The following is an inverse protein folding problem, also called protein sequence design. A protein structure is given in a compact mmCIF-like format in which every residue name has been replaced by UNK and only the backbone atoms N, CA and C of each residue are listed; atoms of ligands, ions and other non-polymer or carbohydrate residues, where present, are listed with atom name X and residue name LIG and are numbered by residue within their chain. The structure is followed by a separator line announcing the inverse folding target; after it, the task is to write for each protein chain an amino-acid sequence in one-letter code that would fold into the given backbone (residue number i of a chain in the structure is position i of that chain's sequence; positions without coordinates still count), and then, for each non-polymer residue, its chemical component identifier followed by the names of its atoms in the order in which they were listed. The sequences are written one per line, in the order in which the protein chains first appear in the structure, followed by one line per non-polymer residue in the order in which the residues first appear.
data_IF_784780955155
#
_entry.id   IF_784780955155
#
_cell.length_a   1.000
_cell.length_b   1.000
_cell.length_c   1.000
_cell.angle_alpha   90.00
_cell.angle_beta   90.00
_cell.angle_gamma   90.00
#
_symmetry.space_group_name_H-M   'P 1'
#
loop_
_entity.id
_entity.type
_entity.pdbx_description
1 polymer ?
#
# COMPACT_ATOMS: atom_id res chain seq x y z
N UNK A 1 -16.67 2.34 -14.84
CA UNK A 1 -15.71 3.23 -14.81
C UNK A 1 -15.99 3.46 -13.64
N UNK A 2 -14.72 4.06 -12.94
CA UNK A 2 -14.77 4.73 -11.59
C UNK A 2 -14.65 6.14 -11.60
N UNK A 3 -15.21 6.98 -11.26
CA UNK A 3 -15.12 8.12 -11.04
C UNK A 3 -13.91 8.54 -10.66
N UNK A 4 -12.62 8.87 -11.09
CA UNK A 4 -11.00 8.78 -10.50
C UNK A 4 -11.29 10.67 -10.70
N UNK A 5 -11.09 11.19 -9.91
CA UNK A 5 -10.60 12.64 -9.52
C UNK A 5 -8.74 12.38 -9.96
N UNK A 6 -8.85 12.79 -11.47
CA UNK A 6 -7.31 12.97 -12.15
C UNK A 6 -5.97 13.92 -10.94
N UNK A 7 -6.51 14.91 -10.81
CA UNK A 7 -5.91 15.83 -9.96
C UNK A 7 -5.52 15.23 -8.60
N UNK A 8 -6.43 15.00 -8.07
CA UNK A 8 -6.01 14.28 -6.78
C UNK A 8 -5.29 12.84 -6.71
N UNK A 9 -5.63 12.51 -7.82
CA UNK A 9 -4.85 10.88 -8.09
C UNK A 9 -3.61 11.17 -8.13
N UNK A 10 -3.52 12.12 -9.06
CA UNK A 10 -1.84 12.26 -10.04
C UNK A 10 -0.59 13.01 -8.32
N UNK A 11 -1.66 14.04 -7.78
CA UNK A 11 -1.10 14.77 -6.98
C UNK A 11 -0.34 13.98 -5.65
N UNK A 12 -1.60 13.05 -5.20
CA UNK A 12 -1.44 12.06 -3.70
C UNK A 12 0.03 10.88 -4.40
N UNK A 13 -0.21 10.16 -5.55
CA UNK A 13 1.10 9.36 -6.39
C UNK A 13 2.41 10.60 -5.91
N UNK A 14 2.42 11.38 -6.81
CA UNK A 14 3.74 11.79 -6.01
C UNK A 14 3.89 12.30 -4.72
N UNK A 15 3.20 13.24 -3.58
CA UNK A 15 3.42 12.72 -2.67
C UNK A 15 3.78 11.68 -1.64
N UNK A 16 3.15 10.05 -2.25
CA UNK A 16 3.30 9.29 -1.70
C UNK A 16 4.63 8.61 -2.31
N UNK A 17 5.28 9.00 -3.81
CA UNK A 17 6.48 8.27 -4.10
C UNK A 17 7.19 8.91 -3.23
N UNK A 18 7.58 10.43 -3.20
CA UNK A 18 8.66 10.97 -1.99
C UNK A 18 8.67 10.67 -0.89
N UNK A 19 7.51 10.53 -0.19
CA UNK A 19 7.37 9.67 1.12
C UNK A 19 8.08 8.35 1.01
N UNK A 20 8.02 7.84 0.40
CA UNK A 20 8.02 6.45 0.33
C UNK A 20 9.74 5.96 -0.11
N UNK A 21 10.09 6.95 -0.83
CA UNK A 21 11.43 7.07 -0.83
C UNK A 21 12.63 7.58 -0.01
N UNK A 22 11.85 8.40 0.77
CA UNK A 22 12.56 9.05 2.34
C UNK A 22 12.27 8.02 3.30
N UNK A 23 11.65 7.08 3.05
CA UNK A 23 11.66 5.66 4.49
C UNK A 23 12.50 4.60 3.66
N UNK A 24 12.78 4.79 2.33
CA UNK A 24 13.43 3.60 2.12
C UNK A 24 15.46 4.11 2.41
N UNK A 25 15.36 5.26 2.49
CA UNK A 25 16.80 6.25 2.98
C UNK A 25 17.21 5.49 3.85
N UNK A 26 18.41 4.69 4.13
CA UNK A 26 19.07 4.19 5.28
C UNK A 26 18.16 3.23 6.39
N UNK A 27 16.88 2.85 6.02
CA UNK A 27 16.35 1.94 6.76
C UNK A 27 16.76 0.75 6.78
N UNK A 28 16.56 0.44 8.18
CA UNK A 28 16.83 -1.07 8.29
C UNK A 28 15.65 -1.67 8.86
N UNK A 29 14.36 -0.91 9.20
CA UNK A 29 13.57 -1.74 9.13
C UNK A 29 12.92 -2.83 8.21
N UNK A 30 12.14 -3.59 8.99
CA UNK A 30 11.62 -5.14 8.24
C UNK A 30 10.32 -4.43 6.88
N UNK A 31 9.94 -5.28 6.22
CA UNK A 31 9.01 -4.70 5.17
C UNK A 31 8.04 -4.52 6.10
N UNK A 32 7.56 -5.15 6.79
CA UNK A 32 6.18 -4.48 7.64
C UNK A 32 6.34 -3.25 8.66
N UNK A 33 7.46 -2.87 8.86
CA UNK A 33 7.12 -1.54 9.39
C UNK A 33 7.87 -0.21 8.74
N UNK A 34 8.70 -0.66 7.38
CA UNK A 34 9.39 0.11 6.49
C UNK A 34 8.20 1.52 6.08
N UNK A 35 7.22 0.89 6.19
CA UNK A 35 5.74 1.73 5.34
C UNK A 35 4.46 2.10 6.15
N UNK A 36 5.08 2.00 7.70
CA UNK A 36 3.65 1.74 8.73
C UNK A 36 3.93 3.25 9.23
N UNK A 37 5.00 4.14 9.25
CA UNK A 37 5.50 5.71 9.56
C UNK A 37 4.11 6.41 10.63
N UNK A 38 2.91 6.48 9.93
CA UNK A 38 1.32 6.69 10.02
C UNK A 38 1.40 5.55 10.93
N UNK A 39 1.24 5.82 12.52
CA UNK A 39 0.51 4.60 13.19
C UNK A 39 -0.12 5.86 14.21
N UNK A 40 -0.83 6.38 13.96
CA UNK A 40 -2.16 7.35 15.03
C UNK A 40 -2.55 6.31 16.02
N UNK A 41 -2.38 7.03 17.34
CA UNK A 41 -3.39 6.33 18.72
C UNK A 41 -5.00 6.23 17.98
N UNK A 42 -4.91 4.66 18.98
CA UNK A 42 -6.72 4.92 18.53
C UNK A 42 -6.73 4.12 19.76
N UNK A 43 -8.17 5.13 20.85
CA UNK A 43 -8.71 4.58 22.03
C UNK A 43 -7.11 4.41 23.11
N UNK A 44 -6.23 4.59 23.17
CA UNK A 44 -4.58 4.28 23.83
C UNK A 44 -4.23 3.85 23.31
N UNK A 45 -4.14 3.06 22.14
CA UNK A 45 -3.22 2.06 21.79
C UNK A 45 -2.43 2.66 20.21
N UNK A 46 -1.28 2.16 19.91
CA UNK A 46 -1.00 1.87 18.10
C UNK A 46 -1.85 1.60 17.32
N UNK A 47 -2.31 1.93 16.40
CA UNK A 47 -3.07 1.17 15.56
C UNK A 47 -2.15 0.04 14.70
N UNK A 48 -0.99 -0.07 14.71
CA UNK A 48 -0.06 -0.83 14.50
C UNK A 48 0.91 -1.56 14.99
N UNK A 49 1.25 -2.54 15.85
CA UNK A 49 2.12 -2.99 16.12
C UNK A 49 2.86 -4.58 15.40
N UNK A 50 4.13 -4.76 15.42
CA UNK A 50 5.04 -5.44 15.33
C UNK A 50 5.25 -6.78 15.92
N UNK A 51 5.34 -7.71 15.12
CA UNK A 51 5.51 -9.07 16.18
C UNK A 51 6.03 -9.95 15.61
N UNK A 52 7.36 -10.87 15.83
CA UNK A 52 8.06 -12.07 15.28
C UNK A 52 7.36 -13.31 14.91
N UNK A 53 6.31 -13.23 13.75
CA UNK A 53 5.87 -15.27 13.45
C UNK A 53 6.74 -15.82 13.36
N UNK A 54 7.11 -16.76 14.08
CA UNK A 54 8.11 -17.97 14.12
C UNK A 54 7.44 -18.81 12.98
N UNK A 55 7.79 -20.44 12.35
CA UNK A 55 7.34 -21.16 11.55
C UNK A 55 8.20 -22.59 12.05
N UNK A 56 7.60 -23.28 12.06
CA UNK A 56 8.57 -24.61 11.99
C UNK A 56 9.07 -25.61 10.30
N UNK A 57 8.70 -24.29 9.73
CA UNK A 57 8.49 -24.43 8.00
C UNK A 57 9.78 -23.68 7.66
N UNK A 58 10.22 -23.49 6.28
CA UNK A 58 10.82 -22.21 5.73
C UNK A 58 9.84 -21.61 5.13
N UNK A 59 8.92 -20.71 4.86
CA UNK A 59 8.28 -19.66 4.39
C UNK A 59 8.95 -19.28 3.07
N UNK A 60 10.08 -18.97 3.17
CA UNK A 60 10.81 -18.65 2.03
C UNK A 60 12.01 -19.61 2.34
N UNK A 61 13.12 -19.93 1.21
CA UNK A 61 14.57 -20.30 1.54
C UNK A 61 15.02 -20.00 2.44
N UNK A 62 15.77 -20.45 3.30
CA UNK A 62 16.12 -20.12 4.49
C UNK A 62 15.63 -19.11 5.35
N UNK A 63 13.91 -18.84 5.30
CA UNK A 63 13.28 -17.75 6.07
C UNK A 63 12.46 -18.90 6.87
N UNK A 64 12.36 -18.70 7.85
CA UNK A 64 11.38 -19.57 9.03
C UNK A 64 10.78 -18.80 10.48
N UNK A 65 11.31 -16.65 9.96
CA UNK A 65 10.47 -16.45 10.57
C UNK A 65 10.24 -15.26 9.56
N UNK A 66 8.88 -14.55 10.35
CA UNK A 66 9.10 -12.42 9.54
C UNK A 66 8.61 -11.88 10.48
N UNK A 67 8.47 -10.46 10.78
CA UNK A 67 7.78 -9.77 11.12
C UNK A 67 6.66 -9.37 10.56
N UNK A 68 5.56 -9.68 11.53
CA UNK A 68 4.36 -9.05 11.04
C UNK A 68 3.64 -7.72 11.50
N UNK A 69 1.86 -7.45 11.00
CA UNK A 69 1.83 -6.39 11.81
C UNK A 69 0.06 -7.28 12.02
N UNK A 70 -0.14 -6.10 13.58
CA UNK A 70 -0.95 -6.42 14.27
C UNK A 70 -1.86 -4.98 14.31
N UNK A 71 -2.78 -5.16 13.97
CA UNK A 71 -3.89 -3.91 14.23
C UNK A 71 -4.47 -4.13 15.46
N UNK A 72 -4.67 -2.73 15.86
CA UNK A 72 -4.97 -2.64 17.38
C UNK A 72 -6.52 -2.50 16.93
N UNK A 73 -6.90 -2.21 15.64
CA UNK A 73 -8.58 -2.59 15.74
C UNK A 73 -8.40 -3.34 14.04
N UNK A 74 -9.47 -4.33 14.25
CA UNK A 74 -9.96 -4.82 13.24
C UNK A 74 -10.66 -4.42 12.00
N UNK A 75 -9.75 -4.17 11.07
CA UNK A 75 -10.94 -3.02 9.84
C UNK A 75 -11.71 -3.50 9.20
N UNK A 76 -11.84 -5.18 9.74
CA UNK A 76 -13.36 -5.96 9.06
C UNK A 76 -14.23 -5.82 9.97
N UNK A 77 -14.12 -5.18 11.15
CA UNK A 77 -15.11 -4.82 12.46
C UNK A 77 -15.22 -3.30 12.15
N UNK A 78 -14.88 -2.37 11.97
CA UNK A 78 -14.79 -0.98 11.86
C UNK A 78 -14.31 -0.77 10.44
N UNK A 79 -15.23 -0.36 9.74
CA UNK A 79 -15.61 -0.53 8.30
C UNK A 79 -15.40 0.87 8.05
N UNK A 80 -15.12 2.30 8.83
CA UNK A 80 -14.87 3.76 8.60
C UNK A 80 -13.01 3.49 9.11
N UNK A 81 -12.51 2.78 9.60
CA UNK A 81 -11.13 2.68 9.60
C UNK A 81 -10.04 3.02 8.87
N UNK A 82 -10.24 2.60 7.97
CA UNK A 82 -9.88 2.09 6.18
C UNK A 82 -9.66 3.77 5.96
N UNK A 83 -10.98 4.79 5.68
CA UNK A 83 -11.51 6.28 5.11
C UNK A 83 -10.57 6.84 6.36
N UNK A 84 -10.44 6.87 7.65
CA UNK A 84 -10.16 7.54 8.69
C UNK A 84 -8.43 7.57 8.87
N UNK A 85 -8.05 6.58 8.81
CA UNK A 85 -6.29 6.10 8.21
C UNK A 85 -6.08 6.72 6.71
N UNK A 86 -6.55 6.68 6.13
CA UNK A 86 -6.55 6.88 4.52
C UNK A 86 -6.16 8.54 4.59
N UNK A 87 -7.57 9.05 5.09
CA UNK A 87 -7.75 10.74 5.43
C UNK A 87 -6.10 11.29 6.32
N UNK A 88 -5.84 10.83 7.48
CA UNK A 88 -4.84 10.79 8.50
C UNK A 88 -3.85 10.91 7.84
N UNK A 89 -3.13 9.63 7.51
CA UNK A 89 -2.06 9.76 6.32
C UNK A 89 -1.53 10.63 5.08
N UNK A 90 -2.92 10.71 4.39
CA UNK A 90 -2.55 11.84 3.20
C UNK A 90 -2.26 13.27 3.90
N UNK A 91 -2.61 13.96 5.12
CA UNK A 91 -2.50 15.17 5.55
C UNK A 91 -1.12 14.81 6.59
N UNK A 92 -0.84 13.58 7.21
CA UNK A 92 0.25 13.60 7.50
C UNK A 92 1.90 13.72 6.67
N UNK A 93 1.62 13.09 5.20
CA UNK A 93 2.41 13.23 4.16
C UNK A 93 2.84 14.79 3.95
N UNK A 94 1.55 15.58 3.76
CA UNK A 94 1.49 16.32 3.40
C UNK A 94 2.51 18.07 4.43
N UNK A 95 2.20 17.07 5.47
CA UNK A 95 3.11 17.99 6.77
C UNK A 95 3.83 17.71 6.61
N UNK A 96 4.86 16.56 6.21
CA UNK A 96 6.11 16.17 6.36
C UNK A 96 6.93 16.34 5.06
N UNK A 97 6.56 17.01 3.63
CA UNK A 97 6.75 17.28 2.80
C UNK A 97 6.43 18.84 2.53
N UNK A 98 7.70 19.71 2.43
CA UNK A 98 7.35 21.15 1.96
C UNK A 98 7.69 21.62 0.98
N UNK A 99 8.39 20.54 -0.40
CA UNK A 99 8.77 20.55 -1.33
C UNK A 99 8.79 19.22 -2.22
N UNK A 100 7.76 19.31 -3.69
CA UNK A 100 7.89 17.71 -4.28
C UNK A 100 9.37 17.91 -4.92
N UNK A 101 10.15 16.85 -5.39
CA UNK A 101 11.13 16.30 -6.46
C UNK A 101 10.29 16.41 -7.67
N UNK A 102 10.68 16.54 -8.79
CA UNK A 102 10.32 16.02 -9.69
C UNK A 102 10.57 15.05 -10.19
N UNK A 103 11.78 14.30 -9.98
CA UNK A 103 12.23 12.92 -10.11
C UNK A 103 11.03 11.46 -9.89
N UNK A 104 11.42 11.18 -11.26
CA UNK A 104 10.55 9.37 -11.06
C UNK A 104 11.35 8.68 -10.29
N UNK A 105 9.93 8.09 -9.64
CA UNK A 105 10.33 6.96 -8.65
C UNK A 105 10.02 5.47 -9.80
N UNK A 106 10.64 4.78 -9.94
CA UNK A 106 9.98 3.12 -10.38
C UNK A 106 9.26 2.28 -9.40
N UNK A 107 7.98 2.35 -10.25
CA UNK A 107 7.50 1.52 -9.06
C UNK A 107 5.99 1.14 -10.04
N UNK A 108 5.04 0.49 -9.39
CA UNK A 108 3.60 -0.36 -10.02
C UNK A 108 2.08 0.44 -9.17
N UNK A 109 1.58 0.56 -9.22
CA UNK A 109 0.03 0.46 -8.90
C UNK A 109 -0.63 -0.48 -8.17
N UNK A 110 -0.75 -0.81 -7.39
CA UNK A 110 -1.32 -1.59 -6.63
C UNK A 110 -3.08 -1.30 -6.22
N UNK A 111 -3.79 -2.11 -6.27
CA UNK A 111 -5.33 -2.23 -5.97
C UNK A 111 -5.46 -2.95 -4.87
N UNK A 112 -6.35 -2.51 -3.52
CA UNK A 112 -6.92 -3.71 -2.65
C UNK A 112 -8.19 -3.47 -2.41
N UNK A 113 -9.13 -4.74 -2.52
CA UNK A 113 -9.84 -4.48 -2.39
C UNK A 113 -10.91 -4.45 -0.99
N UNK A 114 -10.23 -3.41 0.38
CA UNK A 114 -10.68 -3.36 1.27
C UNK A 114 -12.07 -4.21 2.11
N UNK A 115 -12.89 -4.33 1.10
CA UNK A 115 -14.36 -4.59 1.42
C UNK A 115 -14.66 -6.44 1.60
N UNK A 116 -13.62 -6.88 0.86
CA UNK A 116 -13.54 -8.21 0.22
C UNK A 116 -12.50 -8.78 0.46
N UNK A 117 -12.46 -9.07 2.02
CA UNK A 117 -11.06 -10.04 2.56
C UNK A 117 -11.58 -10.84 3.71
N UNK A 118 -10.56 -11.70 3.46
CA UNK A 118 -10.61 -13.09 4.32
C UNK A 118 -9.15 -13.61 4.67
N UNK A 119 -9.55 -12.83 6.28
CA UNK A 119 -8.21 -12.72 6.62
C UNK A 119 -7.24 -14.29 7.10
N UNK A 120 -6.07 -14.83 5.71
CA UNK A 120 -6.34 -16.47 5.95
C UNK A 120 -4.33 -16.06 6.49
N UNK A 121 -4.17 -14.93 6.11
CA UNK A 121 -2.50 -14.74 6.77
C UNK A 121 -1.46 -15.24 5.11
N UNK A 122 -1.94 -15.49 3.98
CA UNK A 122 -1.38 -16.33 2.93
C UNK A 122 -0.08 -15.10 2.13
N UNK A 123 -0.84 -13.88 1.89
CA UNK A 123 -0.28 -12.93 1.24
C UNK A 123 0.52 -12.22 2.38
N UNK A 124 0.32 -12.35 3.77
CA UNK A 124 1.18 -11.87 4.44
C UNK A 124 2.78 -12.80 4.65
N UNK A 125 2.46 -13.84 4.93
CA UNK A 125 3.36 -15.01 4.86
C UNK A 125 4.29 -14.60 3.75
N UNK A 126 3.72 -14.54 2.09
CA UNK A 126 4.35 -14.90 0.92
C UNK A 126 5.20 -13.30 0.69
N UNK A 127 4.68 -12.09 1.60
CA UNK A 127 5.55 -10.90 1.01
C UNK A 127 6.01 -10.62 2.58
N UNK A 128 6.83 -11.69 3.47
CA UNK A 128 7.25 -11.54 4.76
C UNK A 128 6.58 -9.81 5.27
N UNK A 129 5.43 -9.87 5.77
CA UNK A 129 4.91 -8.83 6.27
C UNK A 129 4.91 -7.66 5.62
N UNK A 130 4.91 -7.62 4.63
CA UNK A 130 4.72 -6.62 3.39
C UNK A 130 3.30 -6.12 3.32
N UNK A 131 2.43 -7.00 2.53
CA UNK A 131 0.97 -7.38 2.52
C UNK A 131 0.69 -7.49 3.91
N UNK A 132 -0.40 -7.23 4.57
CA UNK A 132 -0.76 -7.75 6.15
C UNK A 132 -1.94 -8.98 5.82
N UNK A 133 -1.83 -9.42 7.20
CA UNK A 133 -3.05 -10.84 7.27
C UNK A 133 -4.34 -9.98 6.60
N UNK A 134 -4.70 -8.83 6.19
CA UNK A 134 -6.27 -8.22 5.47
C UNK A 134 -6.05 -8.17 4.04
N UNK A 135 -4.82 -8.23 3.54
CA UNK A 135 -4.38 -8.70 2.46
C UNK A 135 -4.50 -6.55 1.82
N UNK A 136 -3.94 -5.71 3.08
CA UNK A 136 -4.28 -4.39 3.06
C UNK A 136 -2.42 -4.11 2.77
N UNK A 137 -1.98 -3.19 1.89
CA UNK A 137 -0.75 -2.77 1.49
C UNK A 137 -0.63 -1.81 2.62
N UNK A 138 0.81 -2.03 3.07
CA UNK A 138 1.15 -0.59 4.09
C UNK A 138 0.87 0.94 4.09
N UNK A 139 0.17 1.46 4.94
CA UNK A 139 -0.44 2.36 5.22
C UNK A 139 0.32 3.63 4.74
N UNK A 140 1.65 4.34 4.63
CA UNK A 140 2.14 5.00 3.30
C UNK A 140 2.72 5.04 1.78
N UNK A 141 2.49 3.84 1.39
CA UNK A 141 1.77 3.22 -0.17
C UNK A 141 0.59 4.01 -0.26
N UNK A 142 -0.10 3.76 0.85
CA UNK A 142 -1.76 4.44 0.17
C UNK A 142 -1.62 5.85 -0.41
N UNK A 143 -2.47 6.04 -1.17
CA UNK A 143 -2.73 7.83 -2.45
C UNK A 143 -3.91 7.59 -2.60
N UNK A 144 -4.43 7.31 -3.47
CA UNK A 144 -6.30 7.21 -3.57
C UNK A 144 -7.05 5.92 -2.70
N UNK A 145 -8.29 6.56 -2.81
CA UNK A 145 -9.31 6.06 -2.23
C UNK A 145 -10.10 6.00 -3.00
N UNK A 146 -10.96 5.04 -3.63
CA UNK A 146 -12.07 5.10 -4.42
C UNK A 146 -13.18 4.37 -3.95
N UNK A 147 -14.80 4.73 -4.41
CA UNK A 147 -15.74 4.28 -4.15
C UNK A 147 -16.18 3.20 -4.94
N UNK A 148 -16.65 1.46 -5.43
CA UNK A 148 -17.31 1.26 -6.04
C UNK A 148 -18.31 0.29 -6.02
N UNK A 149 -19.34 -0.10 -6.88
CA UNK A 149 -20.22 -0.91 -6.66
C UNK A 149 -20.03 -2.52 -5.67
N UNK A 150 -18.94 -2.67 -5.40
CA UNK A 150 -18.71 -3.68 -4.90
C UNK A 150 -17.87 -3.18 -3.68
N UNK A 151 -18.03 -1.71 -3.05
CA UNK A 151 -16.70 -2.07 -2.00
C UNK A 151 -15.64 -0.52 -2.60
N UNK A 152 -14.83 -0.76 -1.19
CA UNK A 152 -13.80 0.44 -1.83
C UNK A 152 -12.46 0.00 -2.38
N UNK A 153 -11.95 0.44 -3.46
CA UNK A 153 -10.92 0.18 -3.61
C UNK A 153 -9.36 1.58 -3.57
N UNK A 154 -8.92 0.46 -2.91
CA UNK A 154 -7.17 1.06 -1.79
C UNK A 154 -6.08 1.10 -2.85
N UNK A 155 -6.26 2.26 -3.71
CA UNK A 155 -4.79 2.72 -5.20
C UNK A 155 -3.50 2.66 -3.45
N UNK A 156 -2.33 1.95 -3.65
CA UNK A 156 -1.42 1.71 -2.92
C UNK A 156 -0.28 1.98 -4.24
N UNK A 157 0.62 3.01 -4.04
CA UNK A 157 1.94 2.83 -5.36
C UNK A 157 3.23 1.87 -4.47
N UNK A 158 3.49 0.81 -5.13
CA UNK A 158 4.55 0.19 -4.63
C UNK A 158 6.17 0.46 -5.04
N UNK A 159 6.97 0.44 -4.74
CA UNK A 159 8.25 0.62 -4.99
C UNK A 159 8.81 -0.23 -6.25
N UNK A 160 10.00 -0.52 -6.60
CA UNK A 160 10.40 -1.23 -7.63
C UNK A 160 10.73 -2.80 -7.12
N UNK A 161 11.51 -2.31 -5.48
CA UNK A 161 12.52 -2.95 -4.69
C UNK A 161 11.59 -3.68 -4.16
N UNK A 162 9.94 -3.30 -4.27
CA UNK A 162 9.21 -4.63 -3.35
C UNK A 162 8.39 -4.81 -4.13
N UNK A 163 8.44 -4.75 -6.05
CA UNK A 163 7.83 -5.71 -6.64
C UNK A 163 7.51 -7.04 -6.91
N UNK A 164 8.49 -7.71 -6.39
CA UNK A 164 9.07 -9.06 -5.86
C UNK A 164 7.84 -9.99 -4.89
N UNK A 165 7.90 -9.15 -3.72
CA UNK A 165 7.39 -9.09 -2.86
C UNK A 165 5.29 -9.50 -2.91
N UNK A 166 5.24 -8.17 -3.36
CA UNK A 166 4.11 -7.92 -3.64
C UNK A 166 3.66 -8.90 -5.01
N UNK A 167 4.02 -9.07 -5.85
CA UNK A 167 3.66 -10.25 -6.98
C UNK A 167 3.46 -11.69 -6.02
N UNK A 168 4.15 -12.24 -5.21
CA UNK A 168 4.24 -13.33 -4.45
C UNK A 168 2.88 -13.13 -3.33
N UNK A 169 2.48 -12.44 -2.85
CA UNK A 169 1.22 -11.80 -2.21
C UNK A 169 0.29 -11.90 -3.03
N UNK A 170 0.19 -11.36 -4.02
CA UNK A 170 -0.99 -11.41 -4.74
C UNK A 170 -0.99 -12.88 -5.91
N UNK A 171 0.15 -13.90 -5.85
CA UNK A 171 -0.06 -14.88 -6.29
C UNK A 171 -0.84 -15.88 -6.12
N UNK A 172 -0.89 -15.59 -3.81
CA UNK A 172 -1.49 -17.01 -3.16
C UNK A 172 -2.79 -16.21 -2.58
N UNK A 173 -3.10 -14.65 -3.22
CA UNK A 173 -4.30 -14.05 -2.51
C UNK A 173 -5.82 -14.93 -3.41
N UNK A 174 -6.28 -15.87 -2.49
CA UNK A 174 -7.67 -16.63 -2.93
C UNK A 174 -8.66 -16.16 -3.35
N UNK A 175 -8.80 -14.78 -2.90
CA UNK A 175 -9.92 -13.98 -3.18
C UNK A 175 -9.40 -12.81 -4.92
N UNK A 176 -8.73 -12.41 -5.23
CA UNK A 176 -8.06 -12.21 -5.92
C UNK A 176 -8.51 -10.41 -5.93
N UNK A 177 -8.43 -9.94 -4.62
CA UNK A 177 -8.71 -8.95 -3.71
C UNK A 177 -7.76 -7.93 -3.58
N UNK A 178 -6.53 -8.00 -3.88
CA UNK A 178 -5.24 -7.48 -4.65
C UNK A 178 -4.71 -7.91 -6.05
N UNK A 179 -4.23 -6.52 -6.45
CA UNK A 179 -4.01 -7.16 -7.85
C UNK A 179 -3.41 -5.61 -8.87
N UNK A 180 -2.67 -5.42 -9.62
CA UNK A 180 -2.49 -4.25 -10.64
C UNK A 180 -3.06 -3.70 -11.22
N UNK A 181 -3.11 -2.47 -11.00
CA UNK A 181 -4.08 -1.31 -11.40
C UNK A 181 -4.18 -1.48 -13.38
N UNK A 182 -3.22 -1.83 -13.90
CA UNK A 182 -3.05 -2.17 -15.30
C UNK A 182 -4.04 -3.15 -15.42
N UNK A 183 -3.88 -4.45 -14.77
CA UNK A 183 -4.60 -5.58 -14.93
C UNK A 183 -6.42 -5.44 -14.69
N UNK A 184 -6.88 -4.48 -13.17
CA UNK A 184 -7.99 -5.19 -12.56
C UNK A 184 -8.55 -4.06 -12.94
N UNK A 185 -8.29 -3.12 -13.42
CA UNK A 185 -9.17 -1.95 -14.29
C UNK A 185 -8.39 -1.12 -15.31
N UNK A 186 -8.67 -1.83 -16.53
CA UNK A 186 -7.57 -1.81 -17.76
C UNK A 186 -8.01 -0.74 -18.21
N UNK A 187 -9.48 -0.26 -18.40
CA UNK A 187 -9.68 1.25 -18.90
C UNK A 187 -9.91 2.20 -18.35
N UNK A 188 -9.92 2.44 -17.07
CA UNK A 188 -9.29 3.06 -16.56
C UNK A 188 -7.82 3.66 -16.39
N UNK A 189 -6.69 2.74 -16.43
CA UNK A 189 -5.55 2.78 -16.41
C UNK A 189 -5.58 3.42 -17.62
N UNK A 190 -5.93 2.91 -18.73
CA UNK A 190 -5.51 3.17 -19.99
C UNK A 190 -6.07 5.12 -20.24
N UNK A 191 -6.76 5.41 -19.81
CA UNK A 191 -7.77 6.56 -19.06
C UNK A 191 -6.61 7.48 -18.82
N UNK A 192 -6.01 7.35 -17.68
CA UNK A 192 -5.00 7.66 -16.93
C UNK A 192 -3.55 7.86 -17.61
N UNK A 193 -2.92 7.13 -18.27
CA UNK A 193 -1.78 6.41 -18.71
C UNK A 193 -1.13 7.32 -19.56
N UNK A 194 -2.02 8.69 -20.10
CA UNK A 194 -1.57 9.68 -20.30
C UNK A 194 -0.79 10.96 -19.74
N UNK A 195 -1.25 10.72 -18.33
CA UNK A 195 -1.00 12.15 -17.46
C UNK A 195 0.17 10.84 -16.47
N UNK A 196 0.01 9.56 -16.20
CA UNK A 196 0.83 8.72 -15.48
C UNK A 196 1.73 8.66 -16.17
N UNK A 197 2.28 8.73 -17.73
CA UNK A 197 3.47 8.68 -18.68
C UNK A 197 3.94 10.41 -18.69
N UNK A 198 2.94 11.66 -18.39
CA UNK A 198 3.61 12.90 -18.60
C UNK A 198 4.11 13.01 -17.14
N UNK A 199 3.73 12.09 -16.18
CA UNK A 199 4.74 12.07 -14.93
C UNK A 199 6.25 11.81 -15.14
N UNK A 200 6.03 10.29 -16.39
CA UNK A 200 7.89 9.91 -16.24
C UNK A 200 8.52 10.72 -17.44
N UNK A 201 7.79 11.65 -18.53
CA UNK A 201 8.20 12.41 -19.69
C UNK A 201 8.99 13.73 -19.36
N UNK A 202 8.44 14.20 -17.85
CA UNK A 202 9.24 15.87 -17.52
C UNK A 202 10.13 16.29 -17.34
N UNK A 203 11.44 15.12 -17.28
CA UNK A 203 12.91 15.47 -16.97
C UNK A 203 13.81 15.03 -18.25
N UNK A 204 13.39 15.19 -19.09
CA UNK A 204 14.40 15.03 -20.56
C UNK A 204 14.36 16.14 -20.99
N UNK A 205 14.14 17.38 -20.45
CA UNK A 205 13.93 18.47 -21.12
C UNK A 205 14.99 19.42 -20.38
#
# INVERSE_FOLDING_TARGET
MIAIDKEAFIKHLRLTQECCRLQMQGSSKSNAELFRSYNPFNKGLRQFEFQTKNFEFDVAPGINHFISTKWAIDPTEDKTIIDTLFKGQILFKESQLSTFNDNLYSGKILICQVDSIIPDGASEAESLGFIDQYDISPIDTWFYIAHHKYGRLLFAWIPDKFLHVANEAIAVNMLDCIGWFDTMLPEEYDWLKPALRKLISNNLE
#
